data_IF_917057328706
#
_entry.id   IF_917057328706
#
_cell.length_a   1.000
_cell.length_b   1.000
_cell.length_c   1.000
_cell.angle_alpha   90.00
_cell.angle_beta   90.00
_cell.angle_gamma   90.00
#
_symmetry.space_group_name_H-M   'P 1'
#
loop_
_entity.id
_entity.type
_entity.pdbx_description
1 polymer ?
#
# COMPACT_ATOMS: atom_id res chain seq x y z
N UNK A 1 -38.03 10.32 10.70
CA UNK A 1 -37.04 10.68 10.00
C UNK A 1 -36.16 9.46 8.88
N UNK A 2 -36.67 9.48 7.34
CA UNK A 2 -35.94 8.30 6.81
C UNK A 2 -34.30 8.20 6.48
N UNK A 3 -33.78 7.46 7.17
CA UNK A 3 -32.68 7.40 6.84
C UNK A 3 -32.72 6.56 5.55
N UNK A 4 -31.88 7.34 4.49
CA UNK A 4 -31.87 6.80 2.90
C UNK A 4 -30.12 5.97 3.23
N UNK A 5 -31.02 4.68 2.80
CA UNK A 5 -29.96 3.31 3.32
C UNK A 5 -28.55 3.75 1.83
N UNK A 6 -27.50 5.00 2.75
CA UNK A 6 -26.58 4.80 2.29
C UNK A 6 -25.58 3.14 1.81
N UNK A 7 -25.67 3.34 0.31
CA UNK A 7 -24.69 2.12 -0.22
C UNK A 7 -23.38 2.03 0.38
N UNK A 8 -23.26 1.17 1.05
CA UNK A 8 -21.91 1.13 1.23
C UNK A 8 -21.62 0.26 0.52
N UNK A 9 -20.11 0.38 -0.19
CA UNK A 9 -19.43 -0.51 -1.27
C UNK A 9 -18.32 -1.07 -0.86
N UNK A 10 -17.58 -0.47 0.72
CA UNK A 10 -16.70 -1.79 1.66
C UNK A 10 -16.95 -1.28 2.22
N UNK A 11 -16.79 -1.77 3.61
CA UNK A 11 -16.60 -1.11 4.85
C UNK A 11 -15.62 -2.58 6.03
N UNK A 12 -14.92 -2.20 6.70
CA UNK A 12 -13.50 -2.71 7.30
C UNK A 12 -13.27 -1.73 8.42
N UNK A 13 -12.41 -2.14 9.44
CA UNK A 13 -12.05 -1.71 10.78
C UNK A 13 -11.32 -0.62 10.38
N UNK A 14 -10.51 -0.34 9.14
CA UNK A 14 -9.50 0.74 8.77
C UNK A 14 -10.19 1.50 7.94
N UNK A 15 -11.16 1.14 6.59
CA UNK A 15 -11.48 1.69 5.59
C UNK A 15 -13.05 1.57 5.40
N UNK A 16 -13.42 2.93 4.98
CA UNK A 16 -14.85 2.98 4.50
C UNK A 16 -15.33 3.33 3.63
N UNK A 17 -16.25 2.85 2.12
CA UNK A 17 -16.14 3.46 0.95
C UNK A 17 -17.47 3.54 0.82
N UNK A 18 -18.02 5.10 1.06
CA UNK A 18 -19.89 5.26 0.04
C UNK A 18 -19.68 5.90 -0.76
N UNK A 19 -20.49 6.19 -1.41
CA UNK A 19 -20.75 7.29 -3.02
C UNK A 19 -20.15 8.27 -2.40
N UNK A 20 -20.25 9.28 -1.46
CA UNK A 20 -19.74 10.48 -0.87
C UNK A 20 -18.48 10.02 -0.26
N UNK A 21 -17.85 9.31 0.30
CA UNK A 21 -16.52 9.91 0.78
C UNK A 21 -16.04 8.28 1.11
N UNK A 22 -14.78 8.21 1.23
CA UNK A 22 -13.43 7.76 0.86
C UNK A 22 -12.61 7.54 2.47
N UNK A 23 -12.91 6.75 3.32
CA UNK A 23 -12.53 7.08 4.60
C UNK A 23 -11.52 6.12 4.82
N UNK A 24 -10.10 6.34 5.09
CA UNK A 24 -9.03 6.24 5.76
C UNK A 24 -9.06 6.20 7.27
N UNK A 25 -8.14 5.42 8.05
CA UNK A 25 -7.69 5.88 9.41
C UNK A 25 -6.87 7.07 9.46
N UNK A 26 -6.11 7.48 8.23
CA UNK A 26 -5.16 8.42 8.11
C UNK A 26 -6.12 10.31 7.51
N UNK A 27 -6.75 9.57 6.81
CA UNK A 27 -7.44 10.61 5.90
C UNK A 27 -8.95 10.69 5.57
N UNK A 28 -9.56 11.66 5.02
CA UNK A 28 -11.29 11.26 4.92
C UNK A 28 -11.00 12.13 3.21
N UNK A 29 -11.29 11.78 2.12
CA UNK A 29 -11.28 11.97 0.54
C UNK A 29 -13.00 12.15 0.32
N UNK A 30 -13.37 13.27 -0.53
CA UNK A 30 -14.42 13.27 -0.70
C UNK A 30 -14.71 12.63 -2.30
N UNK A 31 -15.15 11.82 -2.71
CA UNK A 31 -15.31 10.85 -4.13
C UNK A 31 -15.66 11.87 -5.09
N UNK A 32 -15.90 13.10 -4.90
CA UNK A 32 -15.78 13.90 -5.88
C UNK A 32 -15.03 14.55 -6.34
N UNK A 33 -13.78 14.64 -5.29
CA UNK A 33 -12.33 15.45 -5.26
C UNK A 33 -11.43 14.59 -6.14
N UNK A 34 -11.78 13.05 -6.28
CA UNK A 34 -10.93 12.19 -7.21
C UNK A 34 -10.85 11.94 -8.09
N UNK A 35 -10.19 12.10 -8.80
CA UNK A 35 -10.04 11.87 -10.71
C UNK A 35 -9.73 10.57 -11.36
N UNK A 36 -8.66 9.79 -10.02
CA UNK A 36 -8.16 8.44 -10.36
C UNK A 36 -8.10 7.97 -9.22
N UNK A 37 -8.28 6.85 -9.42
CA UNK A 37 -7.62 5.41 -8.58
C UNK A 37 -6.90 4.26 -8.99
N UNK A 38 -6.11 3.83 -8.48
CA UNK A 38 -4.84 2.75 -9.13
C UNK A 38 -4.19 1.99 -8.02
N UNK A 39 -3.65 0.67 -8.15
CA UNK A 39 -3.00 0.07 -6.97
C UNK A 39 -1.35 0.81 -7.39
N UNK A 40 -0.66 1.32 -6.32
CA UNK A 40 0.53 1.90 -6.58
C UNK A 40 1.71 0.65 -5.96
N UNK A 41 2.47 -0.19 -6.29
CA UNK A 41 3.44 -0.53 -5.92
C UNK A 41 4.99 -0.37 -5.37
N UNK A 42 5.11 -0.37 -3.84
CA UNK A 42 6.00 0.66 -3.26
C UNK A 42 7.14 -1.09 -3.05
N UNK A 43 8.24 -0.24 -4.11
CA UNK A 43 9.01 -1.45 -3.62
C UNK A 43 10.10 -1.12 -2.85
N UNK A 44 9.91 -1.91 -1.88
CA UNK A 44 11.32 -1.88 -0.78
C UNK A 44 12.32 -2.02 -1.43
N UNK A 45 14.02 -1.22 -1.12
CA UNK A 45 15.01 -1.75 -2.10
C UNK A 45 15.46 -2.54 -0.65
N UNK A 46 16.27 -3.50 -1.73
CA UNK A 46 16.99 -4.17 -1.11
C UNK A 46 18.58 -4.54 -1.00
N UNK A 47 18.98 -3.45 -1.23
CA UNK A 47 20.16 -2.75 -1.44
C UNK A 47 21.13 -3.34 -0.57
N UNK A 48 20.19 -2.68 0.71
CA UNK A 48 21.05 -2.30 1.64
C UNK A 48 21.29 -3.74 2.91
N UNK A 49 20.33 -4.92 2.20
CA UNK A 49 20.64 -6.17 2.58
C UNK A 49 21.36 -6.94 2.09
N UNK A 50 21.43 -6.52 0.55
CA UNK A 50 23.12 -7.28 -0.21
C UNK A 50 24.21 -6.47 -0.09
N UNK A 51 24.07 -4.97 0.19
CA UNK A 51 25.52 -4.91 0.93
C UNK A 51 26.00 -5.32 2.18
N UNK A 52 24.49 -5.35 3.17
CA UNK A 52 25.46 -6.34 4.59
C UNK A 52 25.84 -8.00 4.32
N UNK A 53 25.03 -8.45 3.49
CA UNK A 53 25.89 -10.01 3.19
C UNK A 53 27.15 -9.58 2.29
N UNK A 54 27.23 -8.60 1.77
CA UNK A 54 28.25 -8.44 0.62
C UNK A 54 29.26 -7.90 1.38
N UNK A 55 29.39 -7.40 2.48
CA UNK A 55 30.52 -6.86 3.40
C UNK A 55 30.88 -8.05 4.29
N UNK A 56 29.87 -8.99 4.74
CA UNK A 56 30.39 -10.72 5.52
C UNK A 56 31.37 -11.38 4.75
N UNK A 57 31.38 -11.13 3.76
CA UNK A 57 32.33 -11.87 2.55
C UNK A 57 33.68 -11.88 3.36
N UNK A 58 34.17 -10.94 3.14
CA UNK A 58 35.59 -10.33 3.60
C UNK A 58 36.18 -10.89 5.11
N UNK A 59 35.25 -11.22 5.47
CA UNK A 59 35.81 -11.22 7.44
C UNK A 59 35.24 -12.74 7.31
N UNK A 60 35.32 -13.61 6.06
CA UNK A 60 35.48 -15.15 6.40
C UNK A 60 37.01 -15.61 6.13
N UNK A 61 37.62 -14.79 5.37
CA UNK A 61 39.17 -14.70 5.37
C UNK A 61 40.49 -14.15 6.09
N UNK A 62 39.53 -13.08 7.16
CA UNK A 62 39.98 -13.10 8.33
C UNK A 62 39.98 -14.24 9.60
N UNK A 63 40.19 -15.05 9.80
CA UNK A 63 40.63 -15.56 11.04
C UNK A 63 39.95 -15.80 12.09
N UNK A 64 40.17 -14.51 12.74
CA UNK A 64 39.62 -14.03 13.83
C UNK A 64 38.10 -13.69 14.07
N UNK A 65 37.86 -13.07 12.41
CA UNK A 65 36.23 -13.13 12.30
C UNK A 65 35.78 -13.86 11.53
N UNK A 66 36.06 -15.51 11.37
CA UNK A 66 35.60 -16.11 10.40
C UNK A 66 33.97 -16.35 11.11
N UNK A 67 33.74 -16.56 12.38
CA UNK A 67 32.27 -16.44 13.07
C UNK A 67 31.33 -15.35 12.68
N UNK A 68 32.02 -14.06 12.87
CA UNK A 68 31.14 -13.15 12.84
C UNK A 68 31.03 -12.83 11.20
N UNK A 69 31.68 -13.17 10.27
CA UNK A 69 31.44 -13.13 8.90
C UNK A 69 30.26 -13.69 8.57
N UNK A 70 30.43 -14.97 9.11
CA UNK A 70 29.03 -16.34 9.01
C UNK A 70 28.00 -15.51 9.21
N UNK A 71 27.88 -15.19 11.11
CA UNK A 71 26.45 -14.67 11.23
C UNK A 71 26.27 -13.56 10.57
N UNK A 72 27.25 -12.57 10.40
CA UNK A 72 26.90 -11.70 9.21
C UNK A 72 26.09 -12.12 7.86
N UNK A 73 26.68 -12.71 7.30
CA UNK A 73 26.21 -13.40 6.03
C UNK A 73 24.32 -13.73 6.33
N UNK A 74 24.46 -14.67 7.59
CA UNK A 74 23.46 -15.22 8.20
C UNK A 74 22.06 -14.26 7.70
N UNK A 75 22.38 -12.62 8.69
CA UNK A 75 21.69 -11.75 9.16
C UNK A 75 21.03 -11.07 8.03
N UNK A 76 22.33 -11.12 6.80
CA UNK A 76 22.04 -10.41 5.33
C UNK A 76 20.93 -10.90 4.40
N UNK A 77 21.23 -12.37 4.65
CA UNK A 77 20.33 -13.52 4.01
C UNK A 77 19.18 -12.93 4.47
N UNK A 78 18.83 -13.56 5.89
CA UNK A 78 17.27 -13.49 7.00
C UNK A 78 17.31 -11.99 6.54
N UNK A 79 17.58 -11.35 6.48
CA UNK A 79 16.64 -9.68 6.18
C UNK A 79 16.17 -9.12 5.02
N UNK A 80 17.40 -10.11 3.56
CA UNK A 80 16.56 -10.09 1.82
C UNK A 80 15.72 -10.22 1.80
N UNK A 81 15.32 -11.88 2.77
CA UNK A 81 13.96 -12.73 2.31
C UNK A 81 13.30 -11.75 3.16
N UNK A 82 13.43 -10.86 4.29
CA UNK A 82 11.99 -10.74 5.29
C UNK A 82 11.60 -9.03 4.29
N UNK A 83 12.44 -8.54 3.52
CA UNK A 83 11.71 -7.49 2.80
C UNK A 83 10.92 -7.97 1.65
N UNK A 84 9.92 -7.47 2.29
CA UNK A 84 8.40 -7.78 2.05
C UNK A 84 8.01 -6.06 0.65
N UNK A 85 7.99 -6.15 -0.21
CA UNK A 85 7.00 -5.06 -1.10
C UNK A 85 6.11 -4.58 -0.34
N UNK A 86 5.28 -3.20 -0.69
CA UNK A 86 3.67 -2.78 -0.14
C UNK A 86 3.31 -2.16 -0.97
N UNK A 87 1.63 -2.47 -0.94
CA UNK A 87 0.84 -1.82 -1.74
C UNK A 87 0.24 -0.92 -1.52
N UNK A 88 -0.17 0.11 -2.07
CA UNK A 88 -0.88 1.22 -1.99
C UNK A 88 -1.83 1.53 -2.80
N UNK A 89 -3.24 1.85 -2.26
CA UNK A 89 -4.41 2.77 -2.64
C UNK A 89 -3.45 4.06 -3.07
N UNK A 90 -3.12 4.62 -3.92
CA UNK A 90 -2.81 5.40 -4.68
C UNK A 90 -4.16 6.32 -5.50
N UNK A 91 -4.33 7.92 -4.79
CA UNK A 91 -5.42 8.76 -5.58
C UNK A 91 -4.86 9.73 -6.23
N UNK A 92 -5.36 10.15 -7.08
CA UNK A 92 -4.95 10.95 -7.73
C UNK A 92 -6.56 12.59 -7.68
N UNK A 93 -5.90 13.27 -6.89
CA UNK A 93 -6.97 14.49 -7.01
C UNK A 93 -6.80 15.94 -7.81
N UNK A 94 -7.40 16.84 -7.74
CA UNK A 94 -7.04 18.58 -7.89
C UNK A 94 -5.91 18.77 -7.33
N UNK A 95 -5.59 18.15 -5.89
CA UNK A 95 -4.41 18.97 -4.96
C UNK A 95 -2.98 17.82 -4.98
N UNK A 96 -3.47 16.96 -6.02
CA UNK A 96 -1.91 16.17 -6.03
C UNK A 96 -2.40 14.61 -5.81
N UNK A 97 -1.56 13.96 -5.73
CA UNK A 97 -1.66 12.50 -5.79
C UNK A 97 -1.26 11.81 -4.76
N UNK A 98 -1.81 10.69 -3.84
CA UNK A 98 -1.30 10.83 -2.36
C UNK A 98 -1.70 9.39 -2.81
N UNK A 99 -1.25 8.15 -1.57
CA UNK A 99 -1.29 7.11 -1.03
C UNK A 99 -2.05 7.20 0.52
N UNK A 100 -3.13 7.06 0.25
CA UNK A 100 -4.12 6.76 0.88
C UNK A 100 -4.37 5.60 2.31
N UNK A 101 -4.16 4.55 1.91
CA UNK A 101 -3.57 3.32 2.68
C UNK A 101 -2.67 2.70 1.93
N UNK A 102 -1.44 1.74 2.79
CA UNK A 102 -0.56 0.59 2.32
C UNK A 102 -0.91 -0.25 2.79
N UNK A 103 -0.47 -1.94 2.23
CA UNK A 103 -0.65 -2.91 3.32
C UNK A 103 0.46 -3.50 2.75
N UNK A 104 0.52 -4.90 2.86
CA UNK A 104 1.78 -5.93 2.23
C UNK A 104 0.52 -6.95 1.39
N UNK A 105 -0.51 -6.80 1.81
CA UNK A 105 -1.35 -7.69 1.45
C UNK A 105 -1.96 -6.95 0.16
N UNK A 106 -1.66 -7.63 -0.81
CA UNK A 106 -2.06 -7.05 -2.62
C UNK A 106 -3.49 -7.13 -2.62
N UNK A 107 -3.95 -8.25 -2.01
CA UNK A 107 -5.73 -8.74 -2.22
C UNK A 107 -6.47 -7.58 -1.67
N UNK A 108 -6.25 -7.28 -0.27
CA UNK A 108 -6.52 -6.54 0.46
C UNK A 108 -6.62 -4.96 -0.27
N UNK A 109 -5.27 -4.35 -0.82
CA UNK A 109 -5.29 -3.14 -0.88
C UNK A 109 -5.96 -2.87 -2.91
N UNK A 110 -6.09 -4.27 -3.47
CA UNK A 110 -6.94 -4.34 -4.80
C UNK A 110 -8.48 -4.37 -4.20
N UNK A 111 -8.86 -4.73 -2.99
CA UNK A 111 -10.19 -4.71 -2.90
C UNK A 111 -10.79 -3.22 -3.04
N UNK A 112 -10.13 -2.42 -2.03
CA UNK A 112 -10.54 -1.16 -1.78
C UNK A 112 -10.39 -0.66 -2.61
N UNK A 113 -9.33 -0.81 -3.84
CA UNK A 113 -9.01 -0.29 -5.37
C UNK A 113 -10.43 -0.08 -5.68
N UNK A 114 -10.87 -1.33 -5.64
CA UNK A 114 -11.94 -1.47 -7.05
C UNK A 114 -13.24 -0.92 -6.31
N UNK A 115 -12.92 -0.98 -4.74
CA UNK A 115 -14.78 -0.67 -4.19
C UNK A 115 -14.65 0.88 -4.15
N UNK A 116 -13.47 1.80 -4.33
CA UNK A 116 -13.43 3.01 -4.69
C UNK A 116 -13.75 3.28 -5.99
N UNK A 117 -13.56 2.66 -6.89
CA UNK A 117 -13.10 2.64 -8.76
C UNK A 117 -15.14 2.72 -8.99
N UNK A 118 -15.62 1.50 -8.09
CA UNK A 118 -17.03 1.74 -8.33
C UNK A 118 -17.96 2.51 -7.99
N UNK A 119 -17.23 3.33 -6.57
CA UNK A 119 -18.15 4.47 -6.10
C UNK A 119 -17.87 5.61 -7.03
N UNK A 120 -16.81 5.65 -7.57
CA UNK A 120 -16.41 6.66 -8.59
C UNK A 120 -17.15 6.66 -10.14
N UNK A 121 -17.38 5.08 -10.20
CA UNK A 121 -17.83 4.98 -11.41
C UNK A 121 -19.71 5.29 -11.52
N UNK A 122 -20.30 4.69 -10.29
CA UNK A 122 -21.43 5.29 -9.97
C UNK A 122 -22.34 6.38 -10.00
N UNK A 123 -21.18 7.18 -9.50
CA UNK A 123 -21.38 8.54 -9.39
C UNK A 123 -21.30 9.46 -10.59
N UNK A 124 -20.22 8.76 -11.54
CA UNK A 124 -20.36 9.07 -12.71
C UNK A 124 -21.75 9.35 -14.14
N UNK A 125 -22.34 7.71 -13.71
CA UNK A 125 -23.43 7.25 -13.95
C UNK A 125 -24.58 7.91 -13.91
N UNK A 126 -24.61 8.72 -12.55
CA UNK A 126 -25.80 9.41 -11.95
C UNK A 126 -26.09 10.62 -12.50
N UNK A 127 -24.76 11.14 -12.48
CA UNK A 127 -24.17 12.34 -13.13
C UNK A 127 -24.87 12.67 -14.44
N UNK A 128 -24.47 11.84 -15.36
CA UNK A 128 -24.66 11.93 -16.89
C UNK A 128 -26.36 11.32 -16.87
N UNK A 129 -27.48 11.60 -15.98
CA UNK A 129 -28.99 11.27 -16.26
C UNK A 129 -29.57 12.51 -15.75
N UNK A 130 -29.08 13.23 -15.23
CA UNK A 130 -28.92 14.86 -14.96
C UNK A 130 -29.05 15.97 -15.59
#
# INVERSE_FOLDING_TARGET
MATQNETVFYHDTNVTVTPVRYVTQSNTYAVRNISSVYIFEIDKSRLKAVLTTLLGIPLLFLGDLFFVGIIMILLGIWWFISIKNEYAVRISTNAGESDSIVSEDKIYIQKIANAVNEAFIQRLRKKSLL
#
